data_IF_656689515283
#
_entry.id   IF_656689515283
#
_cell.length_a   1.000
_cell.length_b   1.000
_cell.length_c   1.000
_cell.angle_alpha   90.00
_cell.angle_beta   90.00
_cell.angle_gamma   90.00
#
_symmetry.space_group_name_H-M   'P 1'
#
loop_
_entity.id
_entity.type
_entity.pdbx_description
1 polymer ?
#
# COMPACT_ATOMS: atom_id res chain seq x y z
N UNK A 1 -7.29 -0.73 -14.27
CA UNK A 1 -5.38 -0.14 -13.35
C UNK A 1 -5.96 1.20 -13.16
N UNK A 2 -5.48 1.39 -12.17
CA UNK A 2 -5.79 2.57 -11.33
C UNK A 2 -4.13 2.87 -10.90
N UNK A 3 -3.61 4.07 -11.21
CA UNK A 3 -2.22 4.19 -10.83
C UNK A 3 -1.76 4.74 -10.22
N UNK A 4 -0.75 4.82 -9.02
CA UNK A 4 -0.09 5.66 -8.18
C UNK A 4 1.39 5.70 -8.52
N UNK A 5 1.74 7.24 -9.02
CA UNK A 5 3.00 7.19 -9.23
C UNK A 5 4.15 6.53 -8.26
N UNK A 6 4.71 5.64 -8.39
CA UNK A 6 6.20 5.44 -7.32
C UNK A 6 7.05 6.29 -8.02
N UNK A 7 7.83 5.12 -8.51
CA UNK A 7 9.36 5.48 -9.42
C UNK A 7 8.84 5.57 -10.81
N UNK A 8 9.80 6.58 -10.79
CA UNK A 8 9.54 7.56 -12.65
C UNK A 8 8.45 8.59 -12.86
N UNK A 9 8.92 9.05 -13.83
CA UNK A 9 7.82 10.68 -14.17
C UNK A 9 6.41 9.75 -14.31
N UNK A 10 5.70 10.72 -13.73
CA UNK A 10 4.12 11.14 -13.72
C UNK A 10 3.80 11.17 -14.85
N UNK A 11 3.95 10.36 -15.91
CA UNK A 11 3.81 10.79 -17.71
C UNK A 11 2.57 9.60 -17.85
N UNK A 12 1.83 10.03 -18.73
CA UNK A 12 0.40 8.88 -18.89
C UNK A 12 1.23 7.88 -19.98
N UNK A 13 2.38 7.77 -20.55
CA UNK A 13 2.75 6.80 -21.08
C UNK A 13 2.95 5.72 -20.40
N UNK A 14 3.09 6.07 -19.15
CA UNK A 14 3.16 4.80 -17.99
C UNK A 14 2.20 4.48 -17.21
N UNK A 15 1.09 5.24 -17.76
CA UNK A 15 -0.18 4.71 -17.58
C UNK A 15 -0.38 2.96 -18.25
N UNK A 16 -0.89 2.18 -17.21
CA UNK A 16 -1.55 0.32 -17.22
C UNK A 16 -3.36 0.38 -18.18
N UNK A 17 -3.25 -0.73 -18.78
CA UNK A 17 -2.39 -1.89 -18.99
C UNK A 17 -1.35 -1.65 -20.19
N UNK A 18 -0.30 -2.05 -19.93
CA UNK A 18 0.56 -2.06 -21.22
C UNK A 18 0.43 -3.42 -21.92
N UNK A 19 0.53 -3.30 -23.51
CA UNK A 19 0.10 -4.57 -23.94
C UNK A 19 0.69 -4.37 -25.68
N UNK A 20 1.14 -6.09 -26.46
CA UNK A 20 1.05 -6.39 -27.11
C UNK A 20 0.16 -7.07 -28.55
N UNK A 21 -0.23 -7.40 -29.63
CA UNK A 21 -0.26 -8.27 -30.42
C UNK A 21 -1.21 -9.60 -29.68
N UNK A 22 -0.21 -10.13 -28.49
CA UNK A 22 -0.98 -11.17 -27.84
C UNK A 22 -1.49 -11.01 -26.33
N UNK A 23 -0.97 -9.60 -25.81
CA UNK A 23 -1.11 -9.79 -24.44
C UNK A 23 -1.05 -8.35 -23.45
N UNK A 24 -1.77 -8.36 -23.09
CA UNK A 24 -2.01 -7.05 -22.47
C UNK A 24 -1.95 -7.59 -20.55
N UNK A 25 -0.96 -6.76 -20.16
CA UNK A 25 -0.88 -6.57 -18.65
C UNK A 25 -2.06 -5.37 -17.59
N UNK A 26 -1.70 -5.96 -16.19
CA UNK A 26 -1.94 -5.08 -15.40
C UNK A 26 -1.18 -5.30 -14.08
N UNK A 27 -0.16 -4.59 -13.25
CA UNK A 27 0.44 -4.89 -12.23
C UNK A 27 0.36 -3.64 -11.20
N UNK A 28 0.56 -4.53 -10.26
CA UNK A 28 0.99 -3.68 -8.60
C UNK A 28 2.28 -3.81 -8.03
N UNK A 29 3.04 -2.99 -8.21
CA UNK A 29 4.61 -3.32 -7.68
C UNK A 29 5.89 -2.16 -7.52
N UNK A 30 6.94 -3.14 -7.40
CA UNK A 30 8.11 -2.45 -7.86
C UNK A 30 9.17 -3.45 -8.17
N UNK A 31 9.82 -3.44 -9.75
CA UNK A 31 10.55 -4.54 -9.61
C UNK A 31 12.08 -3.86 -9.72
N UNK A 32 13.16 -4.37 -8.58
CA UNK A 32 14.03 -4.15 -8.47
C UNK A 32 15.77 -3.89 -9.43
N UNK A 33 15.38 -5.38 -10.07
CA UNK A 33 16.48 -5.57 -10.93
C UNK A 33 15.96 -5.43 -12.16
N UNK A 34 15.00 -4.70 -12.35
CA UNK A 34 14.05 -4.34 -14.19
C UNK A 34 15.23 -4.17 -14.86
N UNK A 35 16.18 -2.86 -14.67
CA UNK A 35 17.07 -2.32 -15.41
C UNK A 35 17.91 -3.38 -16.15
N UNK A 36 18.36 -4.34 -15.07
CA UNK A 36 19.44 -5.15 -15.69
C UNK A 36 18.63 -6.55 -16.47
N UNK A 37 17.62 -6.55 -16.10
CA UNK A 37 16.63 -7.80 -16.99
C UNK A 37 16.80 -7.13 -18.61
N UNK A 38 16.07 -5.90 -18.19
CA UNK A 38 15.85 -4.96 -19.87
C UNK A 38 17.30 -5.22 -20.76
N UNK A 39 18.24 -4.95 -20.05
CA UNK A 39 19.21 -5.31 -20.58
C UNK A 39 19.97 -6.63 -21.49
N UNK A 40 19.64 -7.51 -20.53
CA UNK A 40 19.90 -9.17 -20.43
C UNK A 40 18.45 -9.47 -21.62
N UNK A 41 17.85 -8.60 -21.99
CA UNK A 41 16.45 -9.10 -22.79
C UNK A 41 16.62 -8.37 -24.42
N UNK A 42 17.57 -6.80 -23.96
CA UNK A 42 17.76 -6.16 -25.42
C UNK A 42 18.82 -7.06 -26.04
N UNK A 43 19.73 -7.38 -25.07
CA UNK A 43 20.81 -8.31 -25.65
C UNK A 43 20.57 -9.61 -26.69
N UNK A 44 18.92 -10.04 -26.52
CA UNK A 44 18.28 -10.91 -27.17
C UNK A 44 17.85 -10.20 -28.19
N UNK A 45 17.53 -9.11 -28.28
CA UNK A 45 16.87 -8.60 -29.40
C UNK A 45 15.31 -8.00 -29.21
N UNK A 46 15.40 -7.56 -27.91
CA UNK A 46 13.76 -7.81 -27.68
C UNK A 46 14.08 -6.16 -27.63
N UNK A 47 12.99 -4.84 -28.21
CA UNK A 47 12.91 -3.66 -28.15
C UNK A 47 11.81 -3.97 -27.10
N UNK A 48 12.45 -2.32 -26.65
CA UNK A 48 11.56 -1.61 -25.67
C UNK A 48 11.64 -0.50 -25.95
N UNK A 49 9.95 0.44 -25.78
CA UNK A 49 9.06 1.59 -25.90
C UNK A 49 9.40 2.32 -24.69
N UNK A 50 9.24 1.56 -23.31
CA UNK A 50 9.81 2.32 -21.92
C UNK A 50 10.76 2.16 -21.17
N UNK A 51 10.29 2.81 -20.05
CA UNK A 51 11.45 2.70 -19.36
C UNK A 51 10.72 2.15 -18.01
N UNK A 52 9.96 1.62 -18.10
CA UNK A 52 8.74 0.95 -17.29
C UNK A 52 8.93 -0.47 -16.96
N UNK A 53 9.67 -0.97 -15.33
CA UNK A 53 9.59 -2.37 -15.42
C UNK A 53 8.01 -3.30 -15.66
N UNK A 54 7.24 -2.68 -15.84
CA UNK A 54 5.81 -3.27 -16.36
C UNK A 54 6.29 -3.56 -17.94
N UNK A 55 6.89 -3.09 -18.41
CA UNK A 55 7.49 -3.41 -20.01
C UNK A 55 8.36 -5.08 -20.14
N UNK A 56 8.82 -4.64 -18.56
CA UNK A 56 9.75 -5.90 -19.05
C UNK A 56 9.14 -6.89 -18.31
N UNK A 57 8.16 -7.31 -17.47
CA UNK A 57 6.93 -8.44 -17.50
C UNK A 57 6.08 -8.83 -18.76
N UNK A 58 5.76 -7.45 -19.55
CA UNK A 58 5.22 -7.62 -20.55
C UNK A 58 5.69 -8.61 -21.74
N UNK A 59 6.97 -8.59 -21.68
CA UNK A 59 8.28 -8.69 -22.92
C UNK A 59 8.57 -9.91 -22.25
N UNK A 60 8.79 -10.29 -21.32
CA UNK A 60 8.55 -12.34 -20.63
C UNK A 60 7.64 -12.91 -21.17
N UNK A 61 6.35 -12.30 -21.05
CA UNK A 61 5.33 -13.00 -20.68
C UNK A 61 5.07 -13.12 -21.99
N UNK A 62 5.11 -12.28 -23.14
CA UNK A 62 4.71 -11.71 -24.67
C UNK A 62 5.32 -13.27 -24.88
N UNK A 63 6.95 -13.47 -25.23
CA UNK A 63 7.58 -14.07 -25.72
C UNK A 63 7.51 -15.36 -25.23
N UNK A 64 6.88 -15.59 -23.73
CA UNK A 64 6.96 -17.27 -23.63
C UNK A 64 5.15 -17.83 -24.02
N UNK A 65 4.61 -17.11 -24.07
CA UNK A 65 2.84 -17.32 -24.26
C UNK A 65 2.44 -17.07 -25.81
N UNK A 66 3.07 -17.58 -26.65
CA UNK A 66 2.90 -17.86 -28.32
C UNK A 66 2.16 -18.84 -27.71
N UNK A 67 1.12 -18.81 -29.14
CA UNK A 67 0.42 -20.11 -29.99
C UNK A 67 0.56 -21.22 -29.98
N UNK A 68 1.03 -22.30 -29.21
CA UNK A 68 1.50 -23.42 -29.55
C UNK A 68 1.60 -24.21 -30.96
N UNK A 69 2.69 -24.92 -31.27
CA UNK A 69 2.54 -25.07 -32.82
C UNK A 69 1.72 -26.52 -32.24
N UNK A 70 1.41 -27.28 -33.73
CA UNK A 70 0.75 -28.60 -33.42
C UNK A 70 1.75 -30.16 -33.08
N UNK A 71 1.23 -30.20 -31.98
CA UNK A 71 2.44 -31.33 -30.86
C UNK A 71 2.88 -30.76 -29.71
N UNK A 72 2.71 -28.89 -29.55
CA UNK A 72 3.31 -28.49 -28.33
C UNK A 72 3.10 -29.11 -26.96
N UNK A 73 3.32 -28.29 -26.28
CA UNK A 73 3.01 -28.48 -24.61
C UNK A 73 1.46 -28.05 -24.36
N UNK A 74 0.36 -28.68 -23.34
CA UNK A 74 -0.37 -28.11 -23.32
C UNK A 74 -0.97 -26.83 -22.81
N UNK A 75 -1.89 -26.00 -23.37
CA UNK A 75 -1.96 -24.51 -22.84
C UNK A 75 -1.58 -24.54 -21.53
N UNK A 76 -2.12 -24.72 -20.38
CA UNK A 76 -1.93 -24.55 -19.35
C UNK A 76 -0.68 -24.63 -18.81
N UNK A 77 0.00 -25.89 -18.85
CA UNK A 77 1.56 -26.22 -18.44
C UNK A 77 2.53 -25.53 -19.43
N UNK A 78 2.26 -24.36 -20.65
CA UNK A 78 3.06 -23.41 -21.34
C UNK A 78 2.76 -22.39 -20.18
N UNK A 79 1.32 -21.86 -19.71
CA UNK A 79 1.36 -20.55 -18.80
C UNK A 79 1.97 -20.89 -17.49
N UNK A 80 2.00 -21.93 -17.00
CA UNK A 80 2.61 -22.41 -15.44
C UNK A 80 3.85 -21.95 -16.14
N UNK A 81 4.64 -23.00 -17.10
CA UNK A 81 6.14 -22.81 -17.49
C UNK A 81 6.38 -21.32 -17.56
N UNK A 82 5.91 -20.44 -17.69
CA UNK A 82 5.47 -19.06 -18.80
C UNK A 82 6.36 -18.11 -17.30
N UNK A 83 5.05 -18.54 -16.15
CA UNK A 83 5.14 -17.43 -14.65
C UNK A 83 6.38 -18.08 -14.06
N UNK A 84 6.08 -19.00 -14.20
CA UNK A 84 7.98 -19.75 -13.59
C UNK A 84 9.33 -19.03 -13.57
N UNK A 85 9.04 -18.94 -15.29
CA UNK A 85 10.24 -18.56 -15.52
C UNK A 85 10.43 -16.88 -15.62
N UNK A 86 9.49 -16.44 -15.10
CA UNK A 86 9.18 -14.76 -15.10
C UNK A 86 9.61 -14.63 -13.94
N UNK A 87 9.08 -15.47 -12.81
CA UNK A 87 9.51 -15.46 -11.09
C UNK A 87 11.09 -15.44 -10.72
N UNK A 88 11.65 -16.39 -12.05
CA UNK A 88 12.94 -16.84 -11.58
C UNK A 88 14.03 -15.78 -12.28
N UNK A 89 13.43 -14.68 -13.15
CA UNK A 89 14.13 -13.76 -13.82
C UNK A 89 13.52 -12.51 -12.76
N UNK A 90 12.86 -12.24 -12.91
CA UNK A 90 12.24 -10.47 -12.22
C UNK A 90 12.47 -10.26 -10.28
N UNK A 91 13.16 -10.37 -9.77
CA UNK A 91 13.51 -9.44 -7.97
C UNK A 91 12.46 -7.69 -7.98
N UNK A 92 11.52 -8.08 -6.67
CA UNK A 92 10.51 -6.96 -6.43
C UNK A 92 9.36 -7.98 -5.91
N UNK A 93 8.42 -6.80 -5.74
CA UNK A 93 7.41 -7.00 -5.33
C UNK A 93 6.30 -6.74 -6.90
N UNK A 94 5.32 -7.78 -6.43
CA UNK A 94 4.19 -7.74 -7.70
C UNK A 94 2.88 -9.01 -7.61
N UNK A 95 1.89 -7.89 -8.18
CA UNK A 95 0.71 -8.43 -8.62
C UNK A 95 0.60 -8.36 -9.89
N UNK A 96 0.25 -9.26 -10.36
CA UNK A 96 0.16 -8.95 -12.18
C UNK A 96 -1.27 -9.87 -12.59
N UNK A 97 -1.89 -9.37 -13.17
CA UNK A 97 -3.10 -10.15 -13.98
C UNK A 97 -2.53 -9.40 -15.21
N UNK A 98 -3.28 -10.17 -16.24
CA UNK A 98 -2.69 -10.42 -17.96
C UNK A 98 -3.89 -11.36 -18.35
N UNK A 99 -4.30 -10.68 -19.90
CA UNK A 99 -5.13 -10.92 -20.51
C UNK A 99 -4.10 -11.21 -22.05
N UNK A 100 -4.76 -13.02 -22.29
CA UNK A 100 -4.28 -13.10 -23.48
C UNK A 100 -5.32 -12.64 -25.09
N UNK A 101 -4.82 -12.60 -26.01
CA UNK A 101 -5.76 -12.12 -26.90
C UNK A 101 -6.67 -13.63 -27.42
N UNK A 102 -6.59 -14.50 -27.09
CA UNK A 102 -7.03 -15.87 -26.71
C UNK A 102 -8.38 -15.60 -25.84
N UNK A 103 -8.32 -14.98 -24.96
CA UNK A 103 -9.19 -14.83 -24.00
C UNK A 103 -9.33 -15.22 -23.05
N UNK A 104 -7.61 -15.61 -22.31
CA UNK A 104 -7.36 -16.33 -21.44
C UNK A 104 -6.83 -15.05 -20.07
N UNK A 105 -7.22 -15.38 -18.80
CA UNK A 105 -6.79 -14.78 -17.75
C UNK A 105 -5.45 -15.40 -16.93
N UNK A 106 -4.57 -14.80 -16.90
CA UNK A 106 -3.72 -15.39 -15.98
C UNK A 106 -3.12 -14.00 -14.73
N UNK A 107 -3.31 -14.97 -13.37
CA UNK A 107 -2.99 -14.19 -12.56
C UNK A 107 -1.56 -14.71 -11.30
N UNK A 108 -0.82 -13.91 -11.37
CA UNK A 108 0.28 -13.90 -10.47
C UNK A 108 0.56 -13.45 -9.30
N UNK A 109 1.63 -14.08 -8.17
CA UNK A 109 1.90 -13.37 -7.46
C UNK A 109 3.53 -13.49 -6.92
N UNK A 110 4.32 -12.25 -6.43
CA UNK A 110 5.46 -12.76 -6.22
C UNK A 110 5.76 -13.72 -5.52
N UNK A 111 7.06 -14.43 -5.10
CA UNK A 111 7.13 -15.46 -4.16
C UNK A 111 6.93 -15.36 -2.71
N UNK A 112 7.24 -13.70 -2.44
CA UNK A 112 7.22 -12.93 -1.05
C UNK A 112 5.76 -12.83 -0.53
N UNK A 113 4.84 -12.63 -1.50
CA UNK A 113 3.54 -12.05 -1.38
C UNK A 113 3.37 -11.18 -0.74
N UNK A 114 3.97 -10.14 -1.43
CA UNK A 114 4.36 -8.37 -0.98
C UNK A 114 3.33 -7.81 -1.00
N UNK A 115 2.20 -7.46 -1.88
CA UNK A 115 1.35 -7.12 -2.80
C UNK A 115 -0.19 -7.88 -2.26
N UNK A 116 -1.22 -7.36 -1.89
CA UNK A 116 -2.02 -7.99 -1.81
C UNK A 116 -2.69 -8.40 -2.78
N UNK A 117 -3.62 -9.61 -3.43
CA UNK A 117 -4.21 -9.73 -4.33
C UNK A 117 -5.01 -11.09 -4.12
N UNK A 118 -6.07 -10.87 -4.75
CA UNK A 118 -7.37 -12.54 -4.52
C UNK A 118 -8.13 -12.47 -5.84
N UNK A 119 -8.91 -13.96 -5.54
CA UNK A 119 -9.46 -14.12 -6.48
C UNK A 119 -10.95 -14.29 -6.00
N UNK A 120 -11.76 -13.72 -6.85
CA UNK A 120 -13.15 -13.42 -6.51
C UNK A 120 -14.43 -14.52 -7.55
N UNK A 121 -15.42 -14.94 -7.52
CA UNK A 121 -16.33 -15.52 -8.24
C UNK A 121 -17.73 -15.07 -8.25
N UNK A 122 -18.32 -14.83 -9.47
CA UNK A 122 -19.95 -14.18 -9.41
C UNK A 122 -20.47 -15.52 -10.69
N UNK A 123 -21.56 -16.32 -10.08
CA UNK A 123 -21.94 -17.54 -11.33
C UNK A 123 -20.70 -18.13 -11.93
N UNK A 124 -20.73 -17.81 -12.92
CA UNK A 124 -19.57 -18.46 -14.35
C UNK A 124 -18.10 -17.68 -14.43
N UNK A 125 -18.79 -16.38 -13.58
CA UNK A 125 -17.51 -15.37 -14.07
C UNK A 125 -16.44 -15.46 -12.63
N UNK A 126 -14.88 -15.35 -13.40
CA UNK A 126 -13.98 -15.15 -12.35
C UNK A 126 -12.72 -14.03 -11.89
N UNK A 127 -12.51 -13.41 -11.09
CA UNK A 127 -12.39 -12.10 -10.90
C UNK A 127 -11.11 -12.10 -10.89
N UNK A 128 -10.05 -11.55 -10.29
CA UNK A 128 -8.90 -11.33 -9.91
C UNK A 128 -8.63 -9.42 -9.75
N UNK A 129 -8.55 -9.31 -8.33
CA UNK A 129 -8.05 -7.75 -7.65
C UNK A 129 -6.61 -7.94 -6.74
N UNK A 130 -6.77 -6.28 -6.52
CA UNK A 130 -5.69 -6.36 -5.48
C UNK A 130 -6.12 -6.46 -4.02
N UNK A 131 -7.63 -6.15 -3.85
CA UNK A 131 -8.21 -5.75 -2.80
C UNK A 131 -9.69 -6.82 -2.72
N UNK A 132 -10.08 -7.42 -1.77
CA UNK A 132 -11.57 -7.92 -1.85
C UNK A 132 -12.95 -6.67 -2.18
N UNK A 133 -12.55 -5.91 -1.30
CA UNK A 133 -13.40 -4.76 -1.69
C UNK A 133 -14.11 -4.37 -3.02
N UNK A 134 -13.02 -4.52 -4.28
CA UNK A 134 -13.38 -4.57 -5.39
C UNK A 134 -14.27 -6.08 -5.89
N UNK A 135 -14.63 -7.32 -5.30
CA UNK A 135 -15.09 -8.06 -5.41
C UNK A 135 -16.76 -7.76 -4.94
N UNK A 136 -16.71 -7.43 -3.77
CA UNK A 136 -17.95 -6.73 -3.48
C UNK A 136 -18.61 -5.84 -3.76
N UNK A 137 -17.70 -5.14 -4.38
CA UNK A 137 -18.46 -3.87 -5.21
C UNK A 137 -19.30 -4.39 -6.70
N UNK A 138 -18.89 -5.06 -7.51
CA UNK A 138 -19.15 -6.10 -8.22
C UNK A 138 -20.03 -7.00 -7.78
N UNK A 139 -20.31 -7.66 -6.41
CA UNK A 139 -21.42 -8.74 -6.01
C UNK A 139 -20.74 -9.92 -6.12
N UNK A 140 -19.19 -9.78 -6.15
CA UNK A 140 -18.84 -11.14 -6.52
C UNK A 140 -18.54 -11.74 -5.05
N UNK A 141 -18.59 -12.98 -4.88
CA UNK A 141 -18.00 -13.52 -3.73
C UNK A 141 -16.68 -13.73 -3.57
N UNK A 142 -15.77 -13.41 -2.56
CA UNK A 142 -13.93 -13.77 -2.09
C UNK A 142 -14.02 -14.77 -2.04
N UNK A 143 -13.56 -15.89 -2.83
CA UNK A 143 -12.80 -17.20 -2.80
C UNK A 143 -11.48 -17.33 -1.88
N UNK A 144 -10.84 -16.84 -2.58
CA UNK A 144 -9.55 -16.94 -1.68
C UNK A 144 -8.15 -15.59 -1.87
N UNK A 145 -7.49 -15.45 -1.18
CA UNK A 145 -6.08 -14.69 -1.61
C UNK A 145 -5.44 -15.68 -2.53
N UNK A 146 -4.72 -15.03 -3.66
CA UNK A 146 -3.23 -16.32 -4.66
C UNK A 146 -2.22 -16.16 -3.71
N UNK A 147 -1.53 -17.43 -3.53
CA UNK A 147 -0.61 -17.68 -2.83
C UNK A 147 0.70 -16.97 -2.86
N UNK A 148 1.67 -16.48 -2.15
CA UNK A 148 3.02 -16.21 -2.69
C UNK A 148 3.86 -17.14 -3.54
N UNK A 149 4.32 -16.82 -4.70
CA UNK A 149 4.56 -17.75 -5.92
C UNK A 149 4.14 -18.40 -6.78
N UNK A 150 2.69 -17.96 -6.25
CA UNK A 150 1.45 -19.09 -6.65
C UNK A 150 1.03 -18.32 -8.67
N UNK A 151 0.54 -19.02 -9.35
CA UNK A 151 -0.44 -18.35 -10.65
C UNK A 151 -1.64 -19.27 -10.71
N UNK A 152 -2.64 -18.36 -11.41
CA UNK A 152 -3.73 -18.99 -11.52
C UNK A 152 -3.60 -18.70 -13.13
N UNK A 153 -4.45 -19.15 -13.47
CA UNK A 153 -4.76 -19.86 -15.13
C UNK A 153 -6.40 -19.71 -15.67
N UNK A 154 -6.99 -19.03 -15.83
CA UNK A 154 -8.59 -19.17 -16.22
C UNK A 154 -8.47 -18.97 -17.88
N UNK A 155 -9.07 -20.37 -18.47
CA UNK A 155 -9.58 -20.55 -19.88
C UNK A 155 -10.57 -19.75 -20.60
N UNK A 156 -10.81 -19.81 -21.75
CA UNK A 156 -11.91 -19.30 -22.24
C UNK A 156 -13.31 -19.77 -22.47
N UNK A 157 -12.96 -21.05 -21.18
CA UNK A 157 -14.22 -21.55 -21.34
C UNK A 157 -14.78 -21.36 -19.91
N UNK A 158 -14.33 -20.51 -19.01
CA UNK A 158 -13.99 -20.16 -17.16
C UNK A 158 -13.07 -21.27 -16.45
N UNK A 159 -12.74 -22.33 -17.23
CA UNK A 159 -12.10 -23.32 -16.14
C UNK A 159 -11.05 -22.48 -15.34
N UNK A 160 -11.18 -22.62 -14.51
CA UNK A 160 -9.92 -22.30 -13.49
C UNK A 160 -8.59 -23.29 -13.05
N UNK A 161 -7.52 -22.96 -13.22
CA UNK A 161 -6.67 -24.10 -12.95
C UNK A 161 -5.54 -22.95 -12.03
N UNK A 162 -5.18 -23.60 -10.41
CA UNK A 162 -4.16 -22.68 -10.02
C UNK A 162 -2.76 -23.65 -9.87
N UNK A 163 -1.75 -23.26 -9.61
CA UNK A 163 -0.49 -23.56 -9.05
C UNK A 163 0.56 -22.74 -8.34
N UNK A 164 1.16 -23.85 -7.65
CA UNK A 164 2.60 -23.31 -6.60
C UNK A 164 3.55 -22.93 -8.07
N UNK A 165 3.92 -21.97 -8.65
CA UNK A 165 5.34 -22.12 -9.31
C UNK A 165 6.41 -21.95 -9.11
N UNK A 166 6.58 -20.99 -7.93
CA UNK A 166 7.81 -21.05 -7.27
C UNK A 166 7.48 -21.44 -5.82
N UNK A 167 8.29 -21.95 -5.09
CA UNK A 167 8.18 -22.21 -3.81
C UNK A 167 8.38 -21.16 -2.98
N UNK A 168 7.62 -20.05 -2.23
CA UNK A 168 7.75 -19.40 -1.16
C UNK A 168 8.66 -20.23 0.29
N UNK A 169 10.19 -19.18 -0.28
CA UNK A 169 11.21 -19.63 1.03
C UNK A 169 11.15 -18.75 2.14
N UNK A 170 10.20 -17.69 1.82
CA UNK A 170 10.50 -16.39 2.84
C UNK A 170 8.98 -15.48 3.02
N UNK A 171 8.08 -15.43 3.54
CA UNK A 171 7.38 -14.20 3.19
C UNK A 171 7.79 -12.83 4.03
N UNK A 172 7.08 -11.97 2.79
CA UNK A 172 7.60 -10.27 3.53
C UNK A 172 6.13 -9.59 2.88
N UNK A 173 5.20 -9.92 3.39
CA UNK A 173 3.74 -9.17 3.11
C UNK A 173 4.01 -7.45 3.68
N UNK A 174 3.38 -6.61 3.13
CA UNK A 174 3.70 -5.23 3.35
C UNK A 174 2.57 -5.25 4.60
N UNK A 175 3.40 -4.44 5.56
CA UNK A 175 2.76 -4.08 6.92
C UNK A 175 1.88 -2.86 6.65
N UNK A 176 1.95 -2.24 5.82
CA UNK A 176 2.17 -1.09 5.51
C UNK A 176 0.33 -0.72 4.39
N UNK A 177 -0.42 -2.04 4.08
CA UNK A 177 -1.15 -2.72 3.21
C UNK A 177 -2.20 -2.27 4.61
N UNK A 178 -1.77 -2.78 6.04
CA UNK A 178 -2.87 -2.80 6.86
C UNK A 178 -3.29 -1.21 7.42
N UNK A 179 -1.69 -0.54 7.85
CA UNK A 179 -1.57 0.33 8.44
C UNK A 179 -2.21 1.61 7.69
N UNK A 180 -2.24 1.86 6.43
CA UNK A 180 -2.52 2.66 5.67
C UNK A 180 -3.03 2.59 3.82
N UNK A 181 -2.73 1.47 3.38
CA UNK A 181 -2.76 1.80 2.41
C UNK A 181 -4.06 1.01 1.16
N UNK A 182 -4.00 -0.44 2.26
CA UNK A 182 -6.01 -0.58 1.47
C UNK A 182 -6.90 0.06 2.29
N UNK A 183 -8.28 -0.39 1.51
CA UNK A 183 -9.51 0.24 2.17
C UNK A 183 -9.57 -0.68 3.56
N UNK A 184 -10.25 -0.35 4.31
CA UNK A 184 -10.91 -0.74 5.90
C UNK A 184 -11.61 -2.14 5.99
N UNK A 185 -12.35 -1.92 4.32
CA UNK A 185 -13.59 -2.84 4.28
C UNK A 185 -12.44 -3.98 3.46
N UNK A 186 -11.85 -4.07 3.07
CA UNK A 186 -10.98 -5.13 2.52
C UNK A 186 -10.46 -6.42 3.60
N UNK A 187 -10.64 -7.57 2.96
CA UNK A 187 -10.10 -8.77 3.72
C UNK A 187 -8.90 -9.23 2.94
N UNK A 188 -7.60 -9.69 3.46
CA UNK A 188 -5.68 -9.69 2.88
C UNK A 188 -5.70 -10.48 4.08
N UNK A 189 -5.05 -11.76 3.42
CA UNK A 189 -4.39 -12.84 4.20
C UNK A 189 -5.31 -13.17 5.21
N UNK A 190 -6.65 -13.13 4.88
CA UNK A 190 -7.89 -13.57 6.16
C UNK A 190 -8.19 -12.86 7.32
N UNK A 191 -7.65 -11.23 7.24
CA UNK A 191 -7.58 -10.48 7.64
C UNK A 191 -8.91 -9.36 7.59
N UNK A 192 -9.59 -8.52 7.94
CA UNK A 192 -10.47 -7.51 7.98
C UNK A 192 -9.34 -6.38 8.54
N UNK A 193 -8.91 -5.32 7.22
CA UNK A 193 -8.26 -4.35 7.75
C UNK A 193 -8.65 -3.37 8.56
N UNK A 194 -9.99 -3.08 8.50
CA UNK A 194 -10.66 -2.41 9.67
C UNK A 194 -10.54 -3.03 10.94
N UNK A 195 -10.33 -4.50 10.89
CA UNK A 195 -10.46 -5.16 12.38
C UNK A 195 -8.83 -4.63 13.19
N UNK A 196 -7.58 -5.16 12.09
CA UNK A 196 -6.11 -5.21 12.56
C UNK A 196 -5.89 -3.18 12.68
N UNK A 197 -6.91 -2.63 11.89
CA UNK A 197 -6.41 -0.84 12.58
C UNK A 197 -7.03 -0.77 14.18
N UNK A 198 -8.31 -1.61 14.51
CA UNK A 198 -8.90 -1.22 15.87
C UNK A 198 -7.55 -1.69 16.55
N UNK A 199 -6.87 -2.88 16.24
CA UNK A 199 -6.34 -3.93 17.37
C UNK A 199 -4.86 -2.82 17.67
N UNK A 200 -4.49 -1.63 16.40
CA UNK A 200 -3.41 -1.00 16.83
C UNK A 200 -3.38 0.05 17.64
N UNK A 201 -5.02 0.46 17.29
CA UNK A 201 -5.45 1.20 18.74
C UNK A 201 -5.29 0.84 20.27
N UNK A 202 -5.64 -0.25 20.42
CA UNK A 202 -5.66 -1.33 21.58
C UNK A 202 -4.19 -1.71 21.81
N UNK A 203 -3.51 -1.84 21.06
CA UNK A 203 -2.10 -1.89 21.58
C UNK A 203 -0.80 -0.45 21.74
N UNK A 204 -1.86 0.43 21.12
CA UNK A 204 -0.92 1.72 21.39
C UNK A 204 -1.90 2.05 23.06
N UNK A 205 -2.73 1.58 22.91
CA UNK A 205 -3.30 2.46 24.59
C UNK A 205 -2.66 0.94 25.75
N UNK A 206 -2.50 0.03 25.39
CA UNK A 206 -1.61 -1.46 25.85
C UNK A 206 -0.27 -0.60 26.58
N UNK A 207 0.33 -0.22 25.25
CA UNK A 207 1.78 0.45 25.75
C UNK A 207 1.62 1.93 26.52
N UNK A 208 0.80 2.91 26.14
CA UNK A 208 0.24 4.37 27.07
C UNK A 208 -0.43 4.54 26.86
N UNK A 209 -1.56 4.41 27.74
CA UNK A 209 -2.98 4.88 28.61
C UNK A 209 -2.42 6.97 28.87
N UNK A 210 -2.87 7.89 27.80
CA UNK A 210 -2.66 9.13 28.22
C UNK A 210 -3.74 9.55 29.06
N UNK A 211 -3.44 10.43 29.62
CA UNK A 211 -4.08 11.26 30.66
C UNK A 211 -4.32 12.91 30.13
N UNK A 212 -5.54 12.40 28.95
CA UNK A 212 -6.03 13.50 28.44
C UNK A 212 -7.78 13.60 28.76
N UNK A 213 -8.51 14.89 27.87
CA UNK A 213 -9.92 14.70 27.98
C UNK A 213 -10.58 14.35 26.94
N UNK A 214 -9.61 14.36 25.90
CA UNK A 214 -10.60 13.79 24.37
C UNK A 214 -9.44 13.20 23.37
N UNK A 215 -9.83 12.50 22.93
CA UNK A 215 -9.17 11.57 21.65
C UNK A 215 -10.18 12.33 20.27
N UNK A 216 -8.94 12.27 19.30
CA UNK A 216 -9.61 13.12 17.88
C UNK A 216 -8.49 12.60 16.54
N UNK A 217 -9.63 11.61 16.42
CA UNK A 217 -8.95 11.31 15.04
C UNK A 217 -8.02 12.34 13.59
N UNK A 218 -7.15 11.92 13.21
CA UNK A 218 -6.69 12.43 12.16
C UNK A 218 -7.35 11.88 10.83
N UNK A 219 -8.22 12.20 10.17
CA UNK A 219 -9.21 12.30 8.98
C UNK A 219 -8.19 11.87 7.97
N UNK A 220 -8.64 11.09 7.19
CA UNK A 220 -9.67 9.59 7.33
C UNK A 220 -9.01 8.75 7.90
N UNK A 221 -7.64 8.49 7.91
CA UNK A 221 -7.17 7.20 7.64
C UNK A 221 -6.84 6.72 9.64
N UNK A 222 -6.48 7.94 10.46
CA UNK A 222 -6.12 7.88 11.87
C UNK A 222 -7.69 7.05 13.10
N UNK A 223 -8.86 7.04 12.41
CA UNK A 223 -9.97 7.00 12.71
C UNK A 223 -9.94 5.51 13.74
N UNK A 224 -9.56 4.14 12.34
CA UNK A 224 -10.12 3.14 13.11
C UNK A 224 -9.15 3.23 14.06
N UNK A 225 -7.56 3.48 14.68
CA UNK A 225 -7.22 3.37 15.24
C UNK A 225 -7.30 4.32 16.30
N UNK A 226 -7.85 4.84 16.71
CA UNK A 226 -8.44 6.20 17.22
C UNK A 226 -9.79 5.67 17.93
N UNK A 227 -10.52 4.86 17.26
CA UNK A 227 -11.56 4.35 17.81
C UNK A 227 -10.79 3.20 18.52
N UNK A 228 -9.94 2.27 18.33
CA UNK A 228 -9.66 0.97 19.12
C UNK A 228 -9.07 1.76 20.33
N UNK A 229 -8.13 3.13 20.13
CA UNK A 229 -7.56 2.96 21.52
C UNK A 229 -8.79 4.43 22.38
N UNK A 230 -9.77 4.21 22.00
CA UNK A 230 -10.83 4.93 22.74
C UNK A 230 -11.52 3.79 23.59
N UNK A 231 -11.67 3.00 22.71
CA UNK A 231 -12.43 1.63 23.41
C UNK A 231 -11.65 0.75 24.44
N UNK A 232 -10.00 0.96 24.03
CA UNK A 232 -9.63 0.36 25.07
C UNK A 232 -8.83 0.98 26.55
N UNK A 233 -9.46 2.53 26.25
CA UNK A 233 -8.77 3.37 27.26
C UNK A 233 -10.31 3.86 27.96
N UNK A 234 -11.26 3.76 27.31
CA UNK A 234 -12.30 5.00 27.72
C UNK A 234 -12.47 5.93 27.55
N UNK A 235 -10.93 6.78 27.23
CA UNK A 235 -11.31 8.10 27.06
C UNK A 235 -11.59 8.75 25.76
N UNK A 236 -12.89 9.65 26.00
CA UNK A 236 -14.18 9.97 25.22
C UNK A 236 -13.35 10.68 23.52
N UNK A 237 -14.28 9.83 22.58
CA UNK A 237 -13.65 10.21 21.41
C UNK A 237 -14.29 11.83 20.65
N UNK A 238 -13.70 12.23 19.70
CA UNK A 238 -14.78 12.59 18.90
C UNK A 238 -14.12 13.43 17.95
N UNK A 239 -14.67 13.67 16.49
CA UNK A 239 -14.88 14.05 15.29
C UNK A 239 -14.45 15.99 15.73
N UNK A 240 -13.40 16.36 16.11
CA UNK A 240 -13.02 17.62 16.27
C UNK A 240 -11.94 18.19 14.85
N UNK A 241 -11.76 17.33 13.69
CA UNK A 241 -11.05 17.30 12.85
C UNK A 241 -12.09 17.03 11.69
N UNK A 242 -12.44 18.27 11.01
CA UNK A 242 -13.33 18.24 9.52
C UNK A 242 -12.86 18.25 8.29
N UNK A 243 -12.27 16.63 7.79
CA UNK A 243 -12.33 16.90 5.94
C UNK A 243 -13.03 18.16 5.12
N UNK A 244 -12.37 18.52 4.25
CA UNK A 244 -13.42 19.20 3.21
C UNK A 244 -12.96 18.67 2.49
N UNK A 245 -14.78 17.51 2.16
CA UNK A 245 -14.56 16.76 0.97
C UNK A 245 -14.75 17.21 -0.60
N UNK A 246 -14.93 18.71 -0.37
CA UNK A 246 -15.24 19.26 -1.85
C UNK A 246 -14.58 20.27 -2.66
N UNK A 247 -13.50 20.25 -1.80
CA UNK A 247 -12.30 21.28 -2.31
C UNK A 247 -11.47 20.45 -3.94
N UNK A 248 -12.53 20.85 -4.52
CA UNK A 248 -11.96 20.54 -5.99
C UNK A 248 -12.10 22.10 -7.11
N UNK A 249 -11.03 22.46 -7.34
CA UNK A 249 -10.73 23.56 -7.98
C UNK A 249 -10.48 24.88 -7.57
N UNK A 250 -9.01 25.31 -7.22
CA UNK A 250 -8.96 26.76 -7.08
C UNK A 250 -9.42 27.31 -8.50
N UNK A 251 -10.18 28.33 -8.87
CA UNK A 251 -10.26 28.84 -9.86
C UNK A 251 -8.86 30.17 -9.77
N UNK A 252 -8.86 30.40 -11.17
CA UNK A 252 -7.33 31.50 -11.42
C UNK A 252 -7.48 32.57 -10.62
N UNK A 253 -6.52 32.26 -9.89
CA UNK A 253 -6.77 33.59 -8.93
C UNK A 253 -5.15 34.36 -8.96
N UNK A 254 -4.95 35.82 -8.87
CA UNK A 254 -3.81 36.22 -9.38
C UNK A 254 -2.19 35.97 -8.53
N UNK A 255 -2.68 35.70 -7.24
CA UNK A 255 -1.73 35.59 -5.82
C UNK A 255 -1.28 34.14 -6.10
N UNK A 256 0.23 34.29 -6.01
CA UNK A 256 0.40 33.03 -5.56
C UNK A 256 0.65 31.84 -4.53
N UNK A 257 1.23 33.08 -3.17
CA UNK A 257 0.95 33.43 -2.18
C UNK A 257 -0.04 32.95 -1.67
N UNK A 258 -1.29 33.15 -1.50
CA UNK A 258 -2.81 33.16 -1.26
C UNK A 258 -3.30 31.39 -1.48
N UNK A 259 -2.61 31.31 -2.96
CA UNK A 259 -2.79 29.81 -3.24
C UNK A 259 -1.69 28.55 -2.48
N UNK A 260 -0.89 29.10 -2.18
CA UNK A 260 -0.11 28.36 -0.95
C UNK A 260 -0.92 27.55 0.11
N UNK A 261 -1.47 28.65 1.03
CA UNK A 261 -2.10 28.79 2.33
C UNK A 261 -3.82 27.87 1.41
N UNK A 262 -4.12 28.13 0.95
CA UNK A 262 -5.71 27.54 0.27
C UNK A 262 -5.25 26.15 0.23
N UNK A 263 -4.45 25.73 -0.49
CA UNK A 263 -4.00 24.05 -0.58
C UNK A 263 -3.24 23.66 0.15
N UNK A 264 -3.12 24.04 1.38
CA UNK A 264 -1.76 23.43 2.52
C UNK A 264 -2.52 22.27 3.04
N UNK A 265 -3.87 22.95 3.74
CA UNK A 265 -4.59 21.39 4.54
C UNK A 265 -5.68 21.60 4.40
N UNK A 266 -6.85 20.52 4.41
CA UNK A 266 -8.35 21.01 3.99
C UNK A 266 -8.92 20.44 5.52
N UNK A 267 -8.70 20.99 6.60
CA UNK A 267 -8.79 21.16 7.78
C UNK A 267 -9.60 21.68 8.20
N UNK A 268 -10.59 21.47 8.93
CA UNK A 268 -11.02 22.86 9.65
C UNK A 268 -11.47 22.05 11.65
N UNK A 269 -11.25 22.93 12.40
CA UNK A 269 -11.49 22.15 14.07
C UNK A 269 -12.53 22.54 14.39
N UNK A 270 -13.02 21.57 15.07
CA UNK A 270 -14.56 22.52 15.93
C UNK A 270 -13.86 22.82 17.42
N UNK A 271 -13.24 24.13 17.97
CA UNK A 271 -12.83 24.92 18.78
C UNK A 271 -13.98 24.37 19.93
N UNK A 272 -14.99 24.35 19.95
CA UNK A 272 -16.06 23.76 21.04
C UNK A 272 -15.81 22.62 21.90
N UNK A 273 -15.71 21.85 20.86
CA UNK A 273 -14.39 20.43 21.65
C UNK A 273 -13.55 20.31 22.04
N UNK A 274 -12.52 21.68 21.73
CA UNK A 274 -11.16 21.42 22.10
C UNK A 274 -10.60 22.17 23.14
N UNK A 275 -11.46 23.38 22.74
CA UNK A 275 -10.72 24.62 23.91
C UNK A 275 -10.61 24.13 25.55
N UNK A 276 -9.61 24.75 25.75
CA UNK A 276 -9.30 24.49 27.37
C UNK A 276 -8.94 22.72 27.77
N UNK A 277 -9.04 21.69 26.56
CA UNK A 277 -8.67 20.81 26.80
C UNK A 277 -7.41 19.83 26.47
N UNK A 278 -7.02 19.46 27.19
CA UNK A 278 -5.74 18.07 26.85
C UNK A 278 -6.57 17.07 25.75
N UNK A 279 -5.69 17.10 24.63
CA UNK A 279 -6.27 16.18 23.40
C UNK A 279 -4.79 15.32 23.01
N UNK A 280 -5.34 14.14 22.71
CA UNK A 280 -4.76 13.21 21.81
C UNK A 280 -5.22 13.04 20.79
N UNK A 281 -4.03 13.59 19.54
CA UNK A 281 -4.41 13.35 18.33
C UNK A 281 -3.74 11.88 17.87
N UNK A 282 -5.08 11.09 16.95
CA UNK A 282 -4.24 10.01 16.61
C UNK A 282 -4.13 9.88 15.07
N UNK A 283 -2.96 9.71 14.35
CA UNK A 283 -2.74 8.94 13.27
C UNK A 283 -2.38 8.19 12.74
N UNK A 284 -2.10 7.72 11.39
CA UNK A 284 -1.84 6.07 11.08
C UNK A 284 -0.33 6.47 11.09
N UNK A 285 0.54 7.29 10.52
CA UNK A 285 1.89 7.44 10.27
C UNK A 285 2.26 9.09 9.93
N UNK A 286 3.76 9.06 10.23
CA UNK A 286 4.31 10.51 9.85
C UNK A 286 5.54 9.89 8.72
N UNK A 287 5.41 10.92 8.16
CA UNK A 287 6.53 10.74 6.88
C UNK A 287 7.54 11.78 6.71
N UNK A 288 6.99 12.91 6.42
CA UNK A 288 7.86 14.05 6.47
C UNK A 288 7.19 15.16 7.59
N UNK A 289 6.81 14.73 8.25
CA UNK A 289 5.72 15.52 9.50
C UNK A 289 5.38 16.86 9.26
N UNK A 290 5.63 17.77 7.79
CA UNK A 290 4.95 18.82 7.51
C UNK A 290 3.53 19.02 8.03
N UNK A 291 2.65 18.28 7.24
CA UNK A 291 0.90 17.61 7.42
C UNK A 291 0.69 17.83 8.76
N UNK A 292 1.30 17.09 9.59
CA UNK A 292 0.95 16.55 10.76
C UNK A 292 1.53 18.00 11.76
N UNK A 293 2.46 18.52 11.84
CA UNK A 293 2.60 20.20 12.10
C UNK A 293 2.01 21.30 12.10
N UNK A 294 1.22 21.23 11.17
CA UNK A 294 -0.03 21.88 10.60
C UNK A 294 -1.25 21.78 11.63
N UNK A 295 -1.47 20.36 11.26
CA UNK A 295 -2.53 19.69 12.02
C UNK A 295 -2.22 20.13 13.78
N UNK A 296 -1.20 20.18 14.35
CA UNK A 296 -0.96 20.61 15.51
C UNK A 296 -0.97 22.17 15.74
N UNK A 297 -0.55 22.43 14.72
CA UNK A 297 -1.00 24.52 14.80
C UNK A 297 -2.14 24.76 14.72
N UNK A 298 -2.94 23.72 14.02
CA UNK A 298 -4.62 23.90 13.85
C UNK A 298 -5.24 24.26 15.37
N UNK A 299 -4.90 22.93 15.73
CA UNK A 299 -5.42 22.14 17.26
C UNK A 299 -5.03 23.33 18.41
N UNK A 300 -3.72 23.68 18.29
CA UNK A 300 -3.34 24.95 19.11
C UNK A 300 -4.03 26.28 18.75
N UNK A 301 -4.30 26.53 17.88
CA UNK A 301 -4.92 27.92 17.82
C UNK A 301 -6.52 27.68 17.80
N UNK A 302 -7.04 26.46 17.63
CA UNK A 302 -8.18 26.46 18.42
C UNK A 302 -8.26 26.38 19.84
N UNK A 303 -7.37 26.84 21.07
CA UNK A 303 -7.56 27.03 22.39
C UNK A 303 -6.67 25.50 23.17
N UNK A 304 -6.23 24.54 22.38
CA UNK A 304 -6.26 23.37 23.41
C UNK A 304 -4.97 23.65 24.26
N UNK A 305 -4.79 23.00 25.55
CA UNK A 305 -4.17 23.03 26.65
C UNK A 305 -2.78 22.35 26.50
N UNK A 306 -3.24 20.92 25.79
CA UNK A 306 -1.86 20.44 25.67
C UNK A 306 -2.32 19.11 24.50
N UNK A 307 -1.15 19.07 23.88
CA UNK A 307 -1.46 18.10 22.58
C UNK A 307 -0.71 17.21 22.32
N UNK A 308 -1.53 15.91 22.29
CA UNK A 308 -0.20 14.85 22.43
C UNK A 308 -0.53 14.23 21.03
N UNK A 309 0.40 13.69 20.15
CA UNK A 309 0.17 12.59 19.37
C UNK A 309 0.10 11.16 19.95
N UNK A 310 -0.51 10.52 18.86
CA UNK A 310 -0.36 8.85 19.28
C UNK A 310 -0.03 8.60 17.39
N UNK A 311 0.76 7.59 16.92
CA UNK A 311 1.44 7.25 15.70
C UNK A 311 0.94 5.76 15.71
N UNK A 312 -0.01 5.38 14.74
CA UNK A 312 -0.17 3.92 14.88
C UNK A 312 0.44 2.54 14.01
N UNK A 313 1.60 3.23 13.71
CA UNK A 313 3.00 3.24 13.30
C UNK A 313 4.21 3.35 13.45
N UNK A 314 5.13 2.68 14.03
CA UNK A 314 6.41 2.66 13.96
C UNK A 314 6.67 3.99 13.14
N UNK A 315 8.20 4.59 13.79
CA UNK A 315 9.06 5.80 13.09
C UNK A 315 9.35 4.84 11.47
N UNK A 316 9.05 5.73 10.09
CA UNK A 316 9.22 5.56 8.99
C UNK A 316 10.48 5.99 9.11
N UNK A 317 11.25 5.28 8.63
CA UNK A 317 13.00 5.69 8.66
C UNK A 317 13.73 5.18 7.61
N UNK A 318 13.24 4.76 6.40
CA UNK A 318 13.71 4.19 5.21
C UNK A 318 12.81 4.48 3.95
N UNK A 319 13.25 4.21 2.84
CA UNK A 319 12.23 4.76 1.80
C UNK A 319 11.78 3.19 1.24
N UNK A 320 11.02 3.13 1.10
CA UNK A 320 10.16 1.49 -0.18
C UNK A 320 10.51 1.00 -1.39
N UNK A 321 11.50 0.14 -1.77
CA UNK A 321 11.08 -0.55 -3.23
C UNK A 321 10.43 -1.16 -3.53
N UNK A 322 9.53 -1.82 -2.68
CA UNK A 322 8.03 -2.38 -2.78
C UNK A 322 7.04 -2.17 -3.42
N UNK A 323 6.91 -0.70 -3.71
CA UNK A 323 6.09 0.16 -4.32
C UNK A 323 5.19 0.94 -3.53
N UNK A 324 5.73 1.26 -2.36
CA UNK A 324 4.90 2.09 -1.50
C UNK A 324 5.69 3.61 -1.91
N UNK A 325 5.61 4.66 -2.44
CA UNK A 325 5.98 5.87 -2.56
C UNK A 325 6.51 6.78 -1.51
N UNK A 326 7.51 5.85 -0.49
CA UNK A 326 8.13 6.67 0.41
C UNK A 326 9.24 7.98 -0.17
N UNK A 327 9.27 9.35 0.19
CA UNK A 327 10.28 9.89 0.03
C UNK A 327 11.45 9.63 0.28
N UNK A 328 13.18 10.08 -0.48
CA UNK A 328 13.73 9.78 0.04
C UNK A 328 14.51 9.53 1.76
N UNK A 329 15.47 9.08 2.32
CA UNK A 329 15.24 8.76 3.61
C UNK A 329 15.78 10.52 4.22
N UNK A 330 16.69 11.11 3.78
CA UNK A 330 16.64 13.08 4.39
C UNK A 330 15.70 13.26 4.44
N UNK A 331 14.37 13.46 3.69
CA UNK A 331 12.98 13.56 3.75
C UNK A 331 12.31 13.27 4.66
N UNK A 332 12.81 12.07 5.27
CA UNK A 332 12.08 11.23 6.29
C UNK A 332 12.27 11.78 7.42
N UNK A 333 10.94 12.55 8.70
CA UNK A 333 11.28 13.34 9.83
C UNK A 333 11.81 12.05 10.65
N UNK A 334 11.73 10.86 10.79
CA UNK A 334 12.50 9.99 11.64
C UNK A 334 13.48 9.64 11.35
N UNK A 335 14.09 9.59 10.11
CA UNK A 335 15.42 8.84 9.85
C UNK A 335 16.46 10.18 10.36
N UNK A 336 17.46 9.61 11.34
CA UNK A 336 18.15 10.27 12.00
C UNK A 336 17.89 10.83 12.94
N UNK A 337 16.63 11.12 13.34
CA UNK A 337 15.78 12.00 14.58
C UNK A 337 15.46 10.89 15.32
N UNK A 338 15.44 11.20 16.88
CA UNK A 338 15.00 10.84 17.73
C UNK A 338 13.91 11.12 18.07
N UNK A 339 12.50 10.30 18.64
CA UNK A 339 11.31 10.66 19.27
C UNK A 339 11.36 12.02 19.92
N UNK A 340 12.09 12.18 20.37
CA UNK A 340 12.16 13.43 21.58
C UNK A 340 11.84 14.78 20.60
N UNK A 341 13.73 14.58 19.59
CA UNK A 341 13.50 15.63 18.20
C UNK A 341 12.31 15.84 17.80
N UNK A 342 11.85 14.60 17.08
CA UNK A 342 10.68 14.90 16.14
C UNK A 342 9.41 15.30 17.40
N UNK A 343 9.34 15.19 18.52
CA UNK A 343 8.48 15.75 19.16
C UNK A 343 8.62 17.31 19.38
N UNK A 344 9.67 17.64 19.52
CA UNK A 344 10.10 19.08 19.04
C UNK A 344 9.40 20.16 17.95
N UNK A 345 10.30 18.95 16.76
CA UNK A 345 10.17 19.82 15.84
C UNK A 345 8.25 19.51 15.45
N UNK A 346 7.44 18.85 15.69
CA UNK A 346 6.45 18.85 15.85
C UNK A 346 5.84 20.24 16.65
N UNK A 347 6.13 20.74 17.92
CA UNK A 347 5.50 21.45 19.29
C UNK A 347 4.16 20.87 19.91
N UNK A 348 4.66 19.18 20.29
CA UNK A 348 3.63 18.97 20.81
C UNK A 348 3.99 18.07 22.41
N UNK A 349 3.10 18.15 23.42
CA UNK A 349 3.21 17.85 24.51
C UNK A 349 3.91 16.62 24.51
N UNK A 350 3.35 15.45 24.10
CA UNK A 350 4.07 13.90 24.26
C UNK A 350 3.65 13.11 22.66
N UNK A 351 4.95 12.79 22.48
CA UNK A 351 4.82 11.61 20.77
C UNK A 351 4.77 10.12 21.10
N UNK A 352 4.02 9.62 21.01
CA UNK A 352 4.15 8.16 20.88
C UNK A 352 3.99 6.90 19.57
N UNK A 353 5.33 6.77 19.11
CA UNK A 353 4.72 5.58 18.36
C UNK A 353 4.66 4.09 18.28
N UNK A 354 3.77 3.47 18.20
CA UNK A 354 3.23 1.96 18.13
C UNK A 354 5.07 1.41 18.20
N UNK A 355 4.88 0.28 18.96
CA UNK A 355 6.40 -0.68 18.67
C UNK A 355 6.45 -1.51 17.39
N UNK A 356 7.75 -2.02 16.86
CA UNK A 356 7.55 -2.84 15.99
C UNK A 356 7.04 -4.40 16.32
N UNK A 357 7.21 -4.50 17.64
CA UNK A 357 6.47 -5.74 18.10
C UNK A 357 4.90 -5.59 18.03
N UNK A 358 4.44 -5.06 18.85
CA UNK A 358 3.00 -4.20 19.09
C UNK A 358 2.38 -4.02 17.58
N UNK A 359 2.80 -3.84 16.69
CA UNK A 359 2.80 -3.85 15.35
C UNK A 359 2.07 -5.36 14.67
N UNK A 360 3.36 -6.17 14.86
CA UNK A 360 3.58 -7.52 14.30
C UNK A 360 2.41 -8.11 15.51
N UNK A 361 2.30 -8.24 16.62
CA UNK A 361 1.02 -8.59 17.63
C UNK A 361 0.13 -8.47 17.21
N UNK A 362 -0.35 -6.84 16.39
CA UNK A 362 -1.98 -6.57 16.05
C UNK A 362 -2.06 -6.59 14.70
N UNK A 363 -1.11 -6.93 13.79
CA UNK A 363 -1.59 -7.28 12.44
C UNK A 363 -1.49 -9.28 12.20
N UNK A 364 -0.80 -10.17 13.40
CA UNK A 364 -0.98 -11.31 13.43
C UNK A 364 -0.66 -12.06 12.45
N UNK A 365 0.16 -11.67 11.49
CA UNK A 365 0.71 -12.52 10.43
C UNK A 365 2.27 -13.14 10.78
N UNK A 366 2.86 -13.74 10.06
CA UNK A 366 4.46 -13.90 9.81
C UNK A 366 4.72 -13.70 8.66
N UNK A 367 5.71 -12.98 8.41
CA UNK A 367 7.04 -12.66 7.71
C UNK A 367 5.96 -11.72 6.81
N UNK A 368 6.27 -10.30 7.37
CA UNK A 368 6.03 -9.25 6.75
C UNK A 368 6.79 -8.22 6.82
N UNK A 369 6.80 -7.51 5.98
CA UNK A 369 7.95 -6.36 5.13
C UNK A 369 7.25 -5.15 5.93
N UNK A 370 8.69 -5.10 6.98
CA UNK A 370 8.86 -3.45 7.80
C UNK A 370 9.97 -3.14 7.48
N UNK A 371 10.76 -3.11 6.47
CA UNK A 371 11.63 -2.23 5.52
C UNK A 371 11.82 -1.21 5.68
N UNK A 372 11.04 -0.39 5.55
CA UNK A 372 10.29 1.33 5.65
C UNK A 372 10.81 1.39 7.21
N UNK A 373 10.56 0.71 8.29
CA UNK A 373 10.67 0.96 9.70
C UNK A 373 12.23 0.29 10.47
N UNK A 374 12.70 -0.58 10.13
CA UNK A 374 14.10 -1.53 10.11
C UNK A 374 15.22 -1.19 9.58
N UNK A 375 15.00 -0.96 7.70
CA UNK A 375 16.13 -0.91 6.77
C UNK A 375 16.49 -2.28 6.25
N UNK A 376 16.04 -3.38 6.73
CA UNK A 376 15.83 -4.60 7.05
C UNK A 376 15.40 -5.20 5.41
N UNK A 377 16.15 -5.15 3.97
CA UNK A 377 15.19 -5.44 2.39
C UNK A 377 15.23 -6.65 2.53
N UNK A 378 14.00 -7.35 2.49
CA UNK A 378 13.85 -8.90 2.07
C UNK A 378 14.59 -9.21 0.82
N UNK A 379 14.99 -8.26 0.00
CA UNK A 379 15.78 -8.78 -1.26
C UNK A 379 16.81 -7.40 -1.64
N UNK A 380 17.41 -7.63 -2.26
CA UNK A 380 18.92 -7.19 -2.48
C UNK A 380 18.39 -5.72 -3.22
N UNK A 381 18.82 -4.62 -2.43
CA UNK A 381 18.38 -3.42 -3.21
C UNK A 381 19.86 -2.54 -4.12
N UNK A 382 19.94 -2.54 -5.59
CA UNK A 382 20.54 -2.20 -6.31
C UNK A 382 21.26 -0.95 -5.33
N UNK A 383 22.51 -0.65 -4.72
CA UNK A 383 23.10 0.41 -4.25
C UNK A 383 23.25 1.68 -5.45
#
# INVERSE_FOLDING_TARGET
>A
HVRYSTTGVSDARNAQPFFTDNIAIAYNGNLTNYKSVKRKLESKGIKFETDSDTEVILRILDNELVPPKEGGKERKAQVFSACKKLMGEIEGAYSVAAVTAQGELIALRDPFGFKPFCLGRKGDAHYVCSESAALDAVGAEFARDIKPGGAVYIDPSGKLDSAQVVASKKRAFCMFEFVYFARPDSVIEGRTVEAVRLRLGEKLAEMKKLAVDLVIPVPDSGRSAALGYHMATGIPMKEALIKNRYIHRTFIMPDHDKRKRLVGLKLNVIQSFVNGKKVALVDDSIVRGNTMKRIVELVRNAEAKEVHLLISCPPIIAPCFMGVDFPTSHELIASGNTVEQIRKELGVDSLTYLSLEKLHEAIGLKGLCDDCLTKEYPIEIAK
#
